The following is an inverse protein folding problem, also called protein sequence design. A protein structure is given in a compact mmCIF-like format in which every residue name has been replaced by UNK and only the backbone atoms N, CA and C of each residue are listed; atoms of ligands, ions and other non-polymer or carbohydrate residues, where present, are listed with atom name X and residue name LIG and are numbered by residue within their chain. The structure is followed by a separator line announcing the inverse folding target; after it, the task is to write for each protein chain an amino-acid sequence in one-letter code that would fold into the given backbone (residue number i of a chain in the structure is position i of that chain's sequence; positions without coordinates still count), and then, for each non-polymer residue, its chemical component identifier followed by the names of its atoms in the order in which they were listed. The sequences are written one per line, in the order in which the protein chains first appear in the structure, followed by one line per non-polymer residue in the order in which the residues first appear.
data_IF_879965083727
#
_entry.id   IF_879965083727
#
_cell.length_a   1.000
_cell.length_b   1.000
_cell.length_c   1.000
_cell.angle_alpha   90.00
_cell.angle_beta   90.00
_cell.angle_gamma   90.00
#
_symmetry.space_group_name_H-M   'P 1'
#
loop_
_entity.id
_entity.type
_entity.pdbx_description
1 polymer ?
#
# COMPACT_ATOMS: atom_id res chain seq x y z
N UNK A 1 -24.53 -3.16 -39.66
CA UNK A 1 -23.35 -2.07 -39.34
C UNK A 1 -23.68 -2.84 -37.94
N UNK A 2 -22.07 -3.09 -37.28
CA UNK A 2 -21.81 -3.88 -35.83
C UNK A 2 -22.05 -2.79 -35.00
N UNK A 3 -22.63 -2.38 -34.21
CA UNK A 3 -22.61 -1.57 -33.46
C UNK A 3 -20.81 -1.48 -32.60
N UNK A 4 -20.56 -0.38 -32.54
CA UNK A 4 -19.12 0.07 -32.01
C UNK A 4 -18.98 -0.11 -30.49
N UNK A 5 -18.52 -1.20 -29.43
CA UNK A 5 -19.21 -1.10 -28.32
C UNK A 5 -18.17 -0.29 -27.96
N UNK A 6 -18.14 0.84 -27.36
CA UNK A 6 -18.15 1.86 -26.54
C UNK A 6 -17.39 1.09 -25.34
N UNK A 7 -16.12 1.30 -25.96
CA UNK A 7 -15.64 0.54 -23.78
C UNK A 7 -15.98 1.78 -23.16
N UNK A 8 -16.83 1.44 -22.35
CA UNK A 8 -16.94 2.15 -20.88
C UNK A 8 -15.49 3.42 -20.92
N UNK A 9 -16.22 4.44 -20.50
CA UNK A 9 -14.71 5.53 -20.25
C UNK A 9 -14.30 4.83 -18.77
N UNK A 10 -13.02 4.87 -18.45
CA UNK A 10 -11.98 3.98 -17.78
C UNK A 10 -12.74 4.49 -15.82
N UNK A 11 -13.61 3.71 -15.61
CA UNK A 11 -13.34 4.71 -14.18
C UNK A 11 -12.33 4.90 -13.72
N UNK A 12 -11.96 6.03 -13.37
CA UNK A 12 -11.20 7.04 -12.74
C UNK A 12 -10.97 5.91 -11.22
N UNK A 13 -9.68 5.60 -11.32
CA UNK A 13 -9.54 4.77 -10.05
C UNK A 13 -8.37 4.99 -8.84
N UNK A 14 -8.40 6.25 -9.58
CA UNK A 14 -7.61 7.25 -8.19
C UNK A 14 -8.15 8.96 -8.98
N UNK A 15 -8.59 9.75 -7.87
CA UNK A 15 -8.17 10.90 -7.70
C UNK A 15 -6.91 11.51 -7.76
N UNK A 16 -6.56 12.61 -8.37
CA UNK A 16 -4.90 12.67 -8.86
C UNK A 16 -5.18 14.21 -8.50
N UNK A 17 -4.71 15.15 -7.32
CA UNK A 17 -5.01 16.46 -7.20
C UNK A 17 -3.65 17.29 -7.44
N UNK A 18 -2.85 16.36 -7.93
CA UNK A 18 -1.46 16.66 -8.45
C UNK A 18 -1.67 17.35 -10.28
N UNK A 19 -2.42 18.14 -10.57
CA UNK A 19 -2.49 18.66 -11.61
C UNK A 19 -1.49 20.05 -12.07
N UNK A 20 -0.05 19.66 -12.09
CA UNK A 20 0.57 20.89 -12.58
C UNK A 20 0.69 20.61 -14.12
N UNK A 21 0.79 21.81 -14.63
CA UNK A 21 1.17 22.16 -16.11
C UNK A 21 1.08 21.18 -17.06
N UNK A 22 0.30 20.01 -17.27
CA UNK A 22 0.90 19.10 -17.70
C UNK A 22 0.47 18.42 -19.00
N UNK A 23 1.27 18.54 -19.86
CA UNK A 23 1.20 17.56 -21.30
C UNK A 23 0.85 16.46 -21.14
N UNK A 24 0.41 15.98 -20.16
CA UNK A 24 0.04 14.45 -19.76
C UNK A 24 -1.18 13.60 -19.36
N UNK A 25 -2.14 13.88 -19.97
CA UNK A 25 -3.54 13.21 -20.31
C UNK A 25 -3.63 13.05 -18.85
N UNK A 26 -4.70 12.95 -18.03
CA UNK A 26 -4.72 12.34 -16.27
C UNK A 26 -4.85 11.16 -16.51
N UNK A 27 -5.50 10.37 -17.56
CA UNK A 27 -5.68 8.74 -18.21
C UNK A 27 -4.77 8.12 -17.76
N UNK A 28 -3.46 8.72 -18.92
CA UNK A 28 -1.91 8.16 -18.79
C UNK A 28 -1.63 8.16 -17.94
N UNK A 29 -1.87 9.00 -17.29
CA UNK A 29 -0.85 9.08 -15.43
C UNK A 29 -1.56 7.61 -14.75
N UNK A 30 -2.83 7.86 -14.91
CA UNK A 30 -3.58 6.61 -13.87
C UNK A 30 -3.18 5.46 -14.33
N UNK A 31 -3.08 4.72 -15.54
CA UNK A 31 -2.80 3.75 -16.87
C UNK A 31 -1.22 3.36 -16.00
N UNK A 32 -0.65 4.68 -16.11
CA UNK A 32 1.26 4.08 -15.74
C UNK A 32 1.52 4.22 -14.61
N UNK A 33 0.76 4.37 -13.50
CA UNK A 33 0.82 4.48 -11.88
C UNK A 33 0.04 2.94 -11.64
N UNK A 34 -1.08 2.82 -12.13
CA UNK A 34 -1.58 1.66 -11.96
C UNK A 34 -1.06 0.45 -12.78
N UNK A 35 -0.08 0.20 -13.96
CA UNK A 35 0.48 -0.65 -14.87
C UNK A 35 1.75 -0.92 -13.59
N UNK A 36 2.47 0.08 -13.56
CA UNK A 36 3.58 -0.34 -12.01
C UNK A 36 3.37 -0.98 -10.97
N UNK A 37 2.41 -0.64 -10.31
CA UNK A 37 1.87 -1.19 -9.36
C UNK A 37 1.33 -2.80 -9.33
N UNK A 38 0.39 -2.83 -10.73
CA UNK A 38 0.35 -4.54 -11.03
C UNK A 38 1.62 -5.01 -11.57
N UNK A 39 2.78 -4.50 -11.43
CA UNK A 39 3.99 -5.09 -11.76
C UNK A 39 4.67 -5.13 -13.18
N UNK A 40 4.46 -4.56 -13.92
CA UNK A 40 5.16 -4.15 -14.69
C UNK A 40 6.96 -3.20 -14.20
N UNK A 41 7.27 -3.45 -15.32
CA UNK A 41 8.60 -3.09 -14.78
C UNK A 41 8.08 -1.37 -15.09
N UNK A 42 8.96 -0.54 -14.51
CA UNK A 42 8.78 0.81 -15.36
C UNK A 42 9.37 0.95 -17.17
N UNK A 43 10.31 0.48 -17.11
CA UNK A 43 10.40 0.22 -18.52
C UNK A 43 9.56 -0.40 -19.84
N UNK A 44 8.79 -1.51 -19.30
CA UNK A 44 7.39 -1.74 -19.52
C UNK A 44 6.18 -1.08 -19.57
N UNK A 45 6.35 -0.67 -18.83
CA UNK A 45 5.36 0.77 -18.17
C UNK A 45 5.24 1.67 -19.32
N UNK A 46 6.54 2.14 -20.00
CA UNK A 46 7.06 3.15 -20.41
C UNK A 46 6.68 2.74 -21.75
N UNK A 47 7.10 1.58 -22.12
CA UNK A 47 6.81 1.13 -23.74
C UNK A 47 5.52 0.93 -23.85
N UNK A 48 4.48 0.78 -22.63
CA UNK A 48 3.10 0.54 -22.98
C UNK A 48 2.68 1.73 -23.26
N UNK A 49 2.62 2.75 -22.68
CA UNK A 49 2.20 4.31 -22.74
C UNK A 49 3.02 4.68 -23.95
N UNK A 50 3.68 4.58 -24.85
CA UNK A 50 4.47 4.86 -25.83
C UNK A 50 3.53 3.86 -27.06
N UNK A 51 2.88 3.21 -26.92
CA UNK A 51 1.91 2.22 -27.76
C UNK A 51 0.59 3.22 -27.81
N UNK A 52 0.35 3.50 -26.37
CA UNK A 52 -0.94 4.79 -26.32
C UNK A 52 -0.54 5.86 -26.76
N UNK A 53 0.53 6.13 -27.70
CA UNK A 53 0.41 7.53 -28.07
C UNK A 53 1.25 8.32 -26.68
N UNK A 54 1.44 8.17 -25.95
CA UNK A 54 2.08 8.93 -24.85
C UNK A 54 3.74 8.51 -24.61
N UNK A 55 4.62 9.61 -25.01
CA UNK A 55 6.05 9.34 -24.68
C UNK A 55 6.23 9.76 -23.51
N UNK A 56 7.15 9.14 -22.31
CA UNK A 56 7.26 9.64 -20.63
C UNK A 56 8.42 8.70 -20.58
N UNK A 57 8.95 9.77 -20.07
CA UNK A 57 10.30 8.63 -19.16
C UNK A 57 10.20 7.99 -18.28
N UNK A 58 11.30 6.93 -17.53
CA UNK A 58 11.08 6.10 -16.65
C UNK A 58 10.81 6.71 -15.31
N UNK A 59 11.50 7.90 -15.39
CA UNK A 59 11.48 8.84 -13.84
C UNK A 59 10.04 9.30 -14.10
N UNK A 60 9.68 9.44 -14.83
CA UNK A 60 7.96 10.51 -14.86
C UNK A 60 7.37 9.61 -14.24
N UNK A 61 7.11 8.20 -14.76
CA UNK A 61 6.23 7.34 -13.94
C UNK A 61 6.55 7.37 -12.75
N UNK A 62 7.94 7.03 -12.32
CA UNK A 62 7.97 6.84 -11.10
C UNK A 62 7.32 7.83 -9.77
N UNK A 63 8.00 9.23 -10.71
CA UNK A 63 7.53 10.32 -10.38
C UNK A 63 5.80 10.03 -10.00
N UNK A 64 5.34 10.21 -10.52
CA UNK A 64 3.76 9.89 -10.37
C UNK A 64 3.05 9.40 -9.37
N UNK A 65 3.90 7.68 -9.02
CA UNK A 65 3.51 7.31 -7.93
C UNK A 65 3.65 7.68 -6.83
N UNK A 66 4.90 8.89 -6.48
CA UNK A 66 5.34 9.95 -5.46
C UNK A 66 4.31 11.12 -5.26
N UNK A 67 4.15 11.65 -6.41
CA UNK A 67 3.25 12.80 -6.49
C UNK A 67 1.88 12.31 -6.19
N UNK A 68 1.15 11.50 -6.42
CA UNK A 68 -0.08 10.95 -6.27
C UNK A 68 -0.44 10.74 -4.57
N UNK A 69 0.59 10.47 -3.83
CA UNK A 69 0.45 10.48 -2.40
C UNK A 69 -0.63 9.95 -1.65
N UNK A 70 -0.43 8.35 -2.45
CA UNK A 70 -1.68 7.43 -2.17
C UNK A 70 -1.87 7.25 -1.35
N UNK A 71 -2.94 7.41 0.01
CA UNK A 71 -2.76 6.81 1.52
C UNK A 71 -4.11 5.49 1.18
N UNK A 72 -4.15 4.46 1.85
CA UNK A 72 -5.00 3.64 2.38
C UNK A 72 -6.17 4.18 3.19
N UNK A 73 -7.20 4.94 2.40
CA UNK A 73 -7.93 5.28 3.06
C UNK A 73 -9.33 4.49 3.14
N UNK A 74 -10.21 3.98 3.87
CA UNK A 74 -11.25 2.81 3.80
C UNK A 74 -12.19 3.35 4.74
N UNK A 75 -13.23 4.70 4.48
CA UNK A 75 -14.29 4.76 5.39
C UNK A 75 -15.06 3.65 5.86
N UNK A 76 -14.44 2.64 6.76
CA UNK A 76 -14.94 1.56 7.12
C UNK A 76 -14.32 1.17 8.77
N UNK A 77 -15.19 0.67 9.54
CA UNK A 77 -15.35 0.81 11.13
C UNK A 77 -15.31 -0.65 10.82
N UNK A 78 -13.91 -1.44 11.53
CA UNK A 78 -13.86 -2.55 11.36
C UNK A 78 -14.08 -3.09 12.84
N UNK A 79 -14.80 -4.58 12.81
CA UNK A 79 -14.93 -4.99 13.71
C UNK A 79 -13.70 -5.36 14.29
N UNK A 80 -12.52 -6.32 13.36
CA UNK A 80 -11.39 -6.73 13.78
C UNK A 80 -10.27 -6.09 12.48
N UNK A 81 -8.82 -6.04 13.76
CA UNK A 81 -8.08 -5.53 12.67
C UNK A 81 -7.01 -6.32 12.99
N UNK A 82 -6.53 -7.19 12.11
CA UNK A 82 -4.99 -7.89 12.26
C UNK A 82 -3.55 -6.94 12.19
N UNK A 83 -2.71 -6.69 12.65
CA UNK A 83 -1.77 -5.80 12.90
C UNK A 83 -0.55 -6.98 13.53
N UNK A 84 0.64 -7.47 11.93
CA UNK A 84 1.64 -7.29 12.42
C UNK A 84 3.12 -6.78 11.86
N UNK A 85 4.12 -7.34 11.75
CA UNK A 85 5.22 -6.30 10.72
C UNK A 85 5.99 -7.14 10.45
N UNK A 86 6.49 -7.28 9.10
CA UNK A 86 7.48 -7.85 8.50
C UNK A 86 8.93 -7.30 7.78
N UNK A 87 10.07 -8.32 7.90
CA UNK A 87 11.05 -7.68 7.15
C UNK A 87 11.43 -7.28 5.73
N UNK A 88 11.57 -6.48 5.05
CA UNK A 88 11.79 -5.92 3.83
C UNK A 88 13.11 -5.48 3.45
N UNK A 89 13.97 -5.56 2.61
CA UNK A 89 15.21 -4.82 2.32
C UNK A 89 15.41 -3.83 1.50
N UNK A 90 15.45 -3.01 1.78
CA UNK A 90 15.80 -1.89 1.08
C UNK A 90 18.06 -1.00 1.28
N UNK A 91 18.09 -1.03 -0.09
CA UNK A 91 19.54 -0.73 -0.12
C UNK A 91 20.66 -1.70 0.67
N UNK A 92 20.18 -3.25 0.80
CA UNK A 92 20.44 -3.90 1.57
C UNK A 92 20.64 -4.34 2.80
N UNK A 93 19.88 -3.12 3.60
CA UNK A 93 19.44 -3.36 4.89
C UNK A 93 18.25 -3.40 5.11
N UNK A 94 17.68 -4.11 6.01
CA UNK A 94 16.75 -4.81 6.81
C UNK A 94 15.93 -3.40 7.35
N UNK A 95 14.46 -3.50 7.29
CA UNK A 95 13.33 -2.74 7.94
C UNK A 95 12.18 -3.32 7.98
N UNK A 96 11.37 -2.74 8.80
CA UNK A 96 10.35 -3.12 9.51
C UNK A 96 9.51 -2.32 8.54
N UNK A 97 8.25 -3.61 7.68
CA UNK A 97 7.09 -3.25 7.47
C UNK A 97 5.92 -3.65 8.66
N UNK A 98 5.16 -2.78 8.72
CA UNK A 98 4.07 -2.50 9.65
C UNK A 98 3.07 -2.65 8.82
N UNK A 99 1.91 -3.66 8.80
CA UNK A 99 0.56 -3.03 8.28
C UNK A 99 -0.90 -3.82 9.11
N UNK A 100 -1.70 -2.59 9.13
CA UNK A 100 -2.64 -3.28 9.75
C UNK A 100 -4.12 -3.50 8.49
N UNK A 101 -4.81 -4.31 8.29
CA UNK A 101 -5.39 -4.97 7.54
C UNK A 101 -7.01 -5.55 8.11
N UNK A 102 -8.23 -4.43 7.43
CA UNK A 102 -9.56 -5.30 7.69
C UNK A 102 -9.22 -6.79 7.84
N UNK A 103 -9.53 -7.68 8.66
CA UNK A 103 -9.36 -9.25 9.06
C UNK A 103 -10.11 -9.39 7.97
N UNK A 104 -11.83 -9.05 7.90
CA UNK A 104 -13.08 -9.84 7.13
C UNK A 104 -12.61 -9.29 5.84
N UNK A 105 -12.03 -8.42 5.31
CA UNK A 105 -12.47 -7.58 3.78
C UNK A 105 -10.99 -7.88 2.98
N UNK A 106 -10.05 -8.20 4.23
CA UNK A 106 -8.52 -8.21 3.80
C UNK A 106 -7.87 -7.07 3.39
N UNK A 107 -8.99 -5.70 3.18
CA UNK A 107 -7.95 -4.40 2.87
C UNK A 107 -7.32 -3.98 3.63
N UNK A 108 -6.29 -3.43 3.46
CA UNK A 108 -5.34 -2.25 4.03
C UNK A 108 -5.42 -0.83 4.47
N UNK A 109 -5.41 -1.26 5.96
CA UNK A 109 -6.25 0.57 6.78
C UNK A 109 -4.87 0.76 6.49
N UNK A 110 -3.66 0.69 6.94
CA UNK A 110 -2.33 1.29 7.09
C UNK A 110 -1.36 0.34 6.72
N UNK A 111 0.15 1.19 6.23
CA UNK A 111 1.09 0.78 6.05
C UNK A 111 2.22 1.85 6.58
N UNK A 112 2.90 1.44 7.25
CA UNK A 112 4.43 2.17 7.41
C UNK A 112 5.69 1.21 7.63
N UNK A 113 6.34 2.13 6.70
CA UNK A 113 8.08 1.54 7.03
C UNK A 113 8.70 1.98 8.21
N UNK A 114 9.58 1.41 8.87
CA UNK A 114 10.63 1.69 10.11
C UNK A 114 12.07 0.97 9.55
N UNK A 115 12.66 1.98 10.51
CA UNK A 115 14.20 1.25 9.94
C UNK A 115 14.53 0.25 11.02
N UNK A 116 13.89 0.41 12.80
CA UNK A 116 13.68 -0.91 13.72
C UNK A 116 12.50 -1.17 14.07
N UNK A 117 12.28 -1.82 15.06
CA UNK A 117 11.23 -2.11 15.46
C UNK A 117 11.32 -2.03 17.41
N UNK A 118 10.36 -1.28 17.46
CA UNK A 118 10.22 -1.13 18.97
C UNK A 118 8.71 -0.56 19.17
N UNK A 119 8.50 -0.96 20.98
CA UNK A 119 6.99 -0.62 21.24
C UNK A 119 6.56 0.75 21.32
N UNK A 120 7.60 2.46 20.56
CA UNK A 120 7.32 3.53 20.61
C UNK A 120 6.87 3.63 19.16
N UNK A 121 7.73 2.99 18.16
CA UNK A 121 6.91 2.92 16.71
C UNK A 121 5.81 2.10 16.38
N UNK A 122 5.71 1.05 17.07
CA UNK A 122 4.66 0.74 16.79
C UNK A 122 3.81 1.47 17.85
N UNK A 123 3.43 2.17 18.90
CA UNK A 123 2.56 3.25 19.37
C UNK A 123 1.89 4.33 18.00
N UNK A 124 3.49 5.08 17.71
CA UNK A 124 3.41 5.79 16.42
C UNK A 124 2.20 4.90 15.10
N UNK A 125 2.75 3.99 14.79
CA UNK A 125 1.75 3.40 13.90
C UNK A 125 0.82 3.02 14.21
N UNK A 126 0.01 2.50 15.38
CA UNK A 126 -1.15 2.73 15.84
C UNK A 126 -2.03 4.00 16.07
N UNK A 127 -1.31 5.21 16.39
CA UNK A 127 -1.78 6.44 16.65
C UNK A 127 -2.08 6.86 15.01
N UNK A 128 -1.14 6.88 14.03
CA UNK A 128 -1.34 7.06 12.31
C UNK A 128 -2.68 6.38 12.32
N UNK A 129 -3.01 5.56 12.61
CA UNK A 129 -4.38 4.43 12.32
C UNK A 129 -5.31 5.03 13.12
N UNK A 130 -5.31 5.10 13.97
CA UNK A 130 -6.36 5.70 15.15
C UNK A 130 -6.77 7.13 14.72
N UNK A 131 -6.06 8.02 14.24
CA UNK A 131 -6.45 9.75 13.47
C UNK A 131 -6.87 8.74 11.65
N UNK A 132 -7.06 7.63 11.40
CA UNK A 132 -7.58 7.56 10.21
C UNK A 132 -9.10 6.55 10.39
N UNK A 133 -9.28 5.93 11.55
CA UNK A 133 -9.93 4.92 11.25
C UNK A 133 -11.23 5.35 12.85
N UNK A 134 -12.43 4.95 12.79
CA UNK A 134 -13.15 4.74 14.40
C UNK A 134 -12.61 3.47 14.95
N UNK A 135 -11.82 3.62 16.11
CA UNK A 135 -11.34 2.62 16.53
C UNK A 135 -12.23 2.08 17.92
N UNK A 136 -13.29 3.04 18.34
CA UNK A 136 -14.16 2.70 19.77
C UNK A 136 -14.36 1.29 19.79
N UNK A 137 -15.08 0.69 19.04
CA UNK A 137 -15.59 -0.82 19.00
C UNK A 137 -14.58 -2.37 18.45
N UNK A 138 -13.15 -1.85 17.85
CA UNK A 138 -12.44 -2.87 17.01
C UNK A 138 -11.55 -3.42 17.95
N UNK A 139 -11.53 -5.12 18.05
CA UNK A 139 -10.63 -5.88 18.23
C UNK A 139 -9.33 -6.09 17.74
N UNK A 140 -8.29 -5.51 18.21
CA UNK A 140 -6.45 -6.05 17.44
C UNK A 140 -6.38 -7.53 17.46
N UNK A 141 -6.01 -8.02 16.33
CA UNK A 141 -5.69 -9.34 16.41
C UNK A 141 -4.31 -9.29 15.77
N UNK A 142 -3.03 -10.14 17.24
CA UNK A 142 -1.85 -9.72 16.88
C UNK A 142 -1.21 -11.18 17.20
N UNK A 143 0.16 -11.20 16.70
CA UNK A 143 0.39 -12.44 17.42
C UNK A 143 1.08 -12.18 19.32
N UNK A 144 1.73 -12.96 19.45
CA UNK A 144 2.24 -13.13 20.96
C UNK A 144 4.03 -11.40 21.29
N UNK A 145 3.92 -10.64 20.35
CA UNK A 145 5.31 -10.03 20.43
C UNK A 145 4.92 -8.84 21.17
N UNK A 146 6.20 -9.56 22.51
CA UNK A 146 5.74 -8.08 23.80
C UNK A 146 5.74 -6.67 22.96
N UNK A 147 6.13 -6.30 22.09
CA UNK A 147 6.33 -4.83 21.34
C UNK A 147 4.50 -4.25 20.93
N UNK A 148 4.09 -5.59 20.30
CA UNK A 148 2.43 -5.23 20.16
C UNK A 148 1.61 -5.02 21.01
N UNK A 149 1.86 -5.66 21.96
CA UNK A 149 0.90 -6.14 23.03
C UNK A 149 1.24 -4.39 23.95
N UNK A 150 2.35 -4.41 24.33
CA UNK A 150 2.78 -3.14 25.22
C UNK A 150 2.53 -1.90 24.49
N UNK A 151 2.39 -1.61 23.39
CA UNK A 151 1.90 -0.61 22.45
C UNK A 151 0.17 -0.69 22.27
N UNK A 152 -0.69 -1.63 22.60
CA UNK A 152 -1.71 -1.68 22.45
C UNK A 152 -2.80 -1.54 23.80
N UNK A 153 -1.83 -2.39 25.09
CA UNK A 153 -1.81 -1.48 26.34
C UNK A 153 -1.96 0.13 26.64
N UNK A 154 -0.46 0.41 26.14
CA UNK A 154 -0.21 1.99 26.46
C UNK A 154 -1.29 2.84 25.44
N UNK A 155 -2.23 2.44 24.95
CA UNK A 155 -2.96 3.11 24.23
C UNK A 155 -4.36 2.84 24.48
N UNK A 156 -4.79 1.97 25.32
CA UNK A 156 -6.24 1.36 25.58
C UNK A 156 -6.85 0.51 24.60
N UNK A 157 -6.05 -0.23 23.35
CA UNK A 157 -6.61 -0.38 22.32
C UNK A 157 -7.24 -2.15 22.87
N UNK A 158 -8.60 -2.51 22.81
CA UNK A 158 -8.46 -4.18 22.61
C UNK A 158 -7.77 -4.89 22.11
N UNK A 159 -7.33 -5.93 22.53
CA UNK A 159 -6.93 -6.96 21.51
C UNK A 159 -7.13 -8.07 21.99
N UNK A 160 -7.11 -9.27 21.03
CA UNK A 160 -6.67 -10.55 21.45
C UNK A 160 -5.58 -11.38 20.36
N UNK A 161 -4.75 -11.68 21.27
CA UNK A 161 -3.55 -12.98 20.53
C UNK A 161 -4.00 -14.21 20.23
N UNK A 162 -3.68 -14.38 18.71
CA UNK A 162 -4.67 -15.03 18.20
C UNK A 162 -3.35 -15.55 16.92
N UNK A 163 -3.09 -16.86 17.17
CA UNK A 163 -1.84 -17.84 16.16
C UNK A 163 -2.51 -17.96 15.03
N UNK A 164 -3.78 -18.50 14.61
CA UNK A 164 -4.77 -18.92 13.77
C UNK A 164 -5.50 -17.97 13.07
N UNK A 165 -6.63 -18.09 12.02
CA UNK A 165 -7.94 -18.10 11.72
C UNK A 165 -7.65 -16.77 10.81
N UNK A 166 -8.35 -15.57 11.46
CA UNK A 166 -8.49 -14.47 11.01
C UNK A 166 -7.62 -13.35 10.79
N UNK A 167 -5.91 -13.39 11.85
CA UNK A 167 -4.68 -12.71 11.55
C UNK A 167 -4.21 -13.26 10.24
N UNK A 168 -4.26 -14.35 9.62
CA UNK A 168 -3.49 -15.01 8.47
C UNK A 168 -4.11 -14.02 7.02
N UNK A 169 -4.97 -12.83 7.81
CA UNK A 169 -5.32 -11.60 6.47
C UNK A 169 -3.92 -10.95 6.52
N UNK A 170 -3.55 -10.72 7.36
CA UNK A 170 -1.88 -9.71 7.12
C UNK A 170 -0.80 -10.60 6.72
N UNK A 171 -0.26 -11.48 7.14
CA UNK A 171 0.30 -12.66 6.31
C UNK A 171 -0.10 -13.05 4.56
N UNK A 172 -1.65 -12.74 4.33
CA UNK A 172 -1.60 -13.17 3.00
C UNK A 172 -1.18 -11.92 2.45
N UNK A 173 -1.26 -10.55 2.68
CA UNK A 173 -1.29 -9.24 2.25
C UNK A 173 0.37 -9.12 2.38
N UNK A 174 1.23 -9.58 3.57
CA UNK A 174 2.98 -9.71 3.50
C UNK A 174 3.34 -10.49 2.48
N UNK A 175 2.50 -11.70 2.36
CA UNK A 175 3.08 -12.71 0.77
C UNK A 175 3.00 -11.76 -0.50
N UNK A 176 1.96 -10.94 -0.47
CA UNK A 176 1.64 -10.53 -1.60
C UNK A 176 2.55 -8.94 -1.96
N UNK A 177 2.79 -8.30 -1.23
CA UNK A 177 4.23 -7.35 -0.67
C UNK A 177 5.46 -8.12 -1.09
N UNK A 178 5.64 -9.44 -0.47
CA UNK A 178 6.87 -9.85 -0.83
C UNK A 178 7.12 -10.28 -2.11
N UNK A 179 6.15 -11.06 -2.42
CA UNK A 179 5.82 -11.69 -3.84
C UNK A 179 6.28 -10.16 -4.94
N UNK A 180 5.60 -9.07 -5.07
CA UNK A 180 5.56 -7.68 -5.85
C UNK A 180 6.85 -7.35 -5.52
N UNK A 181 7.68 -7.16 -4.36
CA UNK A 181 8.82 -6.45 -4.41
C UNK A 181 10.00 -7.03 -4.91
N UNK A 182 10.13 -8.86 -4.57
CA UNK A 182 10.98 -9.79 -4.94
C UNK A 182 11.09 -9.49 -6.44
N UNK A 183 10.24 -9.17 -7.64
CA UNK A 183 9.80 -9.30 -8.78
C UNK A 183 10.89 -8.16 -9.18
N UNK A 184 11.18 -7.18 -8.26
CA UNK A 184 11.75 -6.08 -8.67
C UNK A 184 13.26 -6.51 -8.51
N UNK A 185 14.06 -6.74 -10.09
CA UNK A 185 15.20 -7.36 -10.20
C UNK A 185 16.41 -6.26 -9.14
N UNK A 186 16.35 -5.46 -8.35
CA UNK A 186 16.75 -4.54 -7.39
C UNK A 186 15.88 -4.27 -6.03
N UNK A 187 15.06 -4.83 -5.69
CA UNK A 187 14.50 -4.97 -4.54
C UNK A 187 14.66 -3.45 -3.75
N UNK A 188 13.90 -2.82 -4.11
CA UNK A 188 14.02 -1.44 -3.65
C UNK A 188 16.05 -0.47 -3.64
N UNK A 189 16.91 -1.19 -4.08
CA UNK A 189 18.01 -1.00 -4.33
C UNK A 189 18.31 0.75 -5.22
N UNK A 190 19.30 1.41 -4.55
CA UNK A 190 19.32 2.96 -4.87
C UNK A 190 18.00 3.67 -4.43
N UNK A 191 17.04 3.28 -3.20
CA UNK A 191 15.64 4.22 -3.24
C UNK A 191 15.91 4.92 -2.00
N UNK A 192 15.45 5.29 -1.80
CA UNK A 192 15.35 6.29 -0.31
C UNK A 192 14.70 5.71 -0.10
N UNK A 193 14.03 5.60 1.58
CA UNK A 193 13.17 5.19 2.40
C UNK A 193 11.91 5.82 2.37
N UNK A 194 11.81 7.24 1.67
CA UNK A 194 10.72 8.01 1.79
C UNK A 194 9.64 7.41 0.44
N UNK A 195 10.48 7.28 -0.91
CA UNK A 195 10.26 6.64 -2.02
C UNK A 195 9.70 5.50 -1.49
N UNK A 196 10.42 4.33 -0.74
CA UNK A 196 9.85 3.03 -0.77
C UNK A 196 8.10 3.50 0.14
N UNK A 197 8.62 3.91 1.35
CA UNK A 197 7.21 4.28 2.02
C UNK A 197 5.94 4.29 0.96
N UNK A 198 6.53 5.31 0.37
CA UNK A 198 5.06 6.31 -0.76
C UNK A 198 4.79 5.03 -1.81
N UNK A 199 5.72 4.27 -2.40
CA UNK A 199 5.50 2.88 -3.32
C UNK A 199 4.64 2.15 -2.79
N UNK A 200 5.02 1.38 -1.36
CA UNK A 200 4.09 0.43 -0.62
C UNK A 200 2.88 0.85 -0.15
N UNK A 201 2.59 2.29 0.36
CA UNK A 201 1.45 3.05 0.29
C UNK A 201 0.46 2.80 -0.75
N UNK A 202 0.93 3.23 -2.09
CA UNK A 202 0.12 3.12 -3.17
C UNK A 202 -0.19 1.52 -3.75
N UNK A 203 0.97 1.71 -3.47
CA UNK A 203 0.51 -0.23 -3.50
C UNK A 203 -1.14 -0.97 -2.59
N UNK A 204 -1.00 -0.65 -1.56
CA UNK A 204 -1.89 -0.88 -0.79
C UNK A 204 -2.83 -0.03 -1.20
N UNK A 205 -3.36 0.81 -1.59
CA UNK A 205 -4.27 1.90 -2.44
C UNK A 205 -4.64 0.69 -3.42
N UNK A 206 -4.03 0.03 -4.10
CA UNK A 206 -3.86 -1.19 -5.80
C UNK A 206 -4.42 -1.84 -5.30
N UNK A 207 -3.68 -2.24 -4.15
CA UNK A 207 -4.30 -3.56 -3.68
C UNK A 207 -5.80 -3.85 -3.35
N UNK A 208 -6.15 -2.47 -2.65
CA UNK A 208 -8.20 -2.46 -1.99
C UNK A 208 -8.75 -2.33 -3.17
N UNK A 209 -8.20 -1.47 -4.03
CA UNK A 209 -9.18 -1.76 -5.27
C UNK A 209 -9.17 -2.85 -5.92
N UNK A 210 -8.62 -3.92 -6.04
CA UNK A 210 -8.32 -5.15 -7.03
C UNK A 210 -8.82 -5.88 -6.03
N UNK A 211 -9.49 -5.93 -4.74
CA UNK A 211 -9.94 -6.74 -3.89
C UNK A 211 -11.61 -6.12 -3.84
N UNK A 212 -12.26 -5.51 -4.32
CA UNK A 212 -13.55 -4.48 -4.64
C UNK A 212 -13.69 -4.86 -5.90
#
# INVERSE_FOLDING_TARGET
MPETNRLSEPTEWIDLEFVERQRTPEFAIQVGIQLYLAGLSLSNTKQYLERLGVKRSRTAIHDWVRKADLQPDCDVSPNQIAVDETVIRVNGQRHWLYAAVDAETNQFLHVRLFQTRTTQLTVLFLRELREKQQLSDTTFLIDDAAHLKAALDRLGLRFRVSRHGNRNSVERVFREVKRRTSSFSNTFSNARLPTVDSWLKAFAVWSNRCQS
#
